data_IF_656039195020
#
_entry.id   IF_656039195020
#
_cell.length_a   1.000
_cell.length_b   1.000
_cell.length_c   1.000
_cell.angle_alpha   90.00
_cell.angle_beta   90.00
_cell.angle_gamma   90.00
#
_symmetry.space_group_name_H-M   'P 1'
#
loop_
_entity.id
_entity.type
_entity.pdbx_description
1 polymer ?
#
# COMPACT_ATOMS: atom_id res chain seq x y z
N UNK A 1 -1.74 13.66 16.61
CA UNK A 1 -0.81 12.66 16.27
C UNK A 1 -0.50 11.76 17.75
N UNK A 2 -1.07 10.26 18.13
CA UNK A 2 -0.91 9.29 19.01
C UNK A 2 0.40 9.02 18.71
N UNK A 3 1.37 9.44 19.62
CA UNK A 3 2.73 8.52 19.50
C UNK A 3 2.47 7.20 20.82
N UNK A 4 2.68 6.47 20.03
CA UNK A 4 2.80 4.72 20.79
C UNK A 4 4.35 4.61 21.15
N UNK A 5 4.07 4.26 22.90
CA UNK A 5 5.24 3.77 22.89
C UNK A 5 5.79 2.46 23.61
N UNK A 6 6.69 1.37 23.16
CA UNK A 6 6.55 0.02 23.58
C UNK A 6 8.27 0.12 24.24
N UNK A 7 8.04 -1.50 25.13
CA UNK A 7 9.12 -1.22 26.03
C UNK A 7 9.60 -2.77 26.04
N UNK A 8 10.64 -2.80 25.39
CA UNK A 8 11.05 -4.36 25.67
C UNK A 8 12.15 -5.03 26.58
N UNK A 9 12.92 -5.85 26.49
CA UNK A 9 14.45 -6.03 27.41
C UNK A 9 15.51 -4.82 26.94
N UNK A 10 15.55 -4.53 25.71
CA UNK A 10 16.63 -4.18 25.72
C UNK A 10 16.62 -2.62 24.73
N UNK A 11 15.17 -2.68 24.50
CA UNK A 11 15.12 -1.30 23.47
C UNK A 11 13.50 -0.62 23.85
N UNK A 12 13.45 1.07 23.41
CA UNK A 12 12.39 1.41 23.50
C UNK A 12 12.22 1.91 21.90
N UNK A 13 10.47 1.82 21.69
CA UNK A 13 10.53 2.03 20.35
C UNK A 13 9.40 3.25 20.49
N UNK A 14 9.32 4.22 19.45
CA UNK A 14 8.37 5.27 19.46
C UNK A 14 7.96 5.01 18.30
N UNK A 15 6.77 5.45 17.96
CA UNK A 15 6.23 5.18 17.04
C UNK A 15 5.00 6.43 16.64
N UNK A 16 5.37 7.16 15.59
CA UNK A 16 3.97 8.37 15.12
C UNK A 16 3.87 7.59 13.69
N UNK A 17 2.49 8.39 13.43
CA UNK A 17 1.77 8.55 12.45
C UNK A 17 2.45 9.44 11.10
N UNK A 18 3.29 9.01 10.63
CA UNK A 18 3.59 10.02 9.01
C UNK A 18 2.44 10.38 8.13
N UNK A 19 1.66 11.48 8.20
CA UNK A 19 0.91 11.90 7.31
C UNK A 19 1.35 12.66 5.78
N UNK A 20 0.94 12.57 4.83
CA UNK A 20 1.47 13.60 3.67
C UNK A 20 1.24 14.71 3.87
N UNK A 21 1.63 15.68 4.09
CA UNK A 21 0.61 17.15 3.34
C UNK A 21 -0.47 17.51 2.44
N UNK A 22 -1.22 17.92 2.68
CA UNK A 22 -2.74 17.99 2.06
C UNK A 22 -2.89 18.59 0.41
N UNK A 23 -1.14 19.11 0.22
CA UNK A 23 -1.08 19.27 -1.35
C UNK A 23 -0.65 18.05 -1.85
N UNK A 24 -0.27 17.18 -1.88
CA UNK A 24 -0.21 15.55 -2.48
C UNK A 24 -1.33 14.98 -2.48
N UNK A 25 -2.70 15.53 -2.02
CA UNK A 25 -4.01 15.02 -2.50
C UNK A 25 -5.03 15.80 -3.37
N UNK A 26 -4.34 17.21 -3.98
CA UNK A 26 -4.78 17.94 -4.85
C UNK A 26 -4.90 17.82 -6.00
N UNK A 27 -3.25 17.21 -6.77
CA UNK A 27 -2.62 16.68 -7.27
C UNK A 27 -3.65 15.71 -8.23
N UNK A 28 -3.98 14.38 -7.09
CA UNK A 28 -4.28 13.21 -7.39
C UNK A 28 -5.37 13.07 -8.62
N UNK A 29 -6.22 13.63 -8.75
CA UNK A 29 -6.92 13.06 -10.03
C UNK A 29 -6.48 13.13 -11.08
N UNK A 30 -5.20 14.29 -11.35
CA UNK A 30 -4.90 14.50 -12.27
C UNK A 30 -3.70 13.43 -12.63
N UNK A 31 -2.92 13.44 -11.79
CA UNK A 31 -2.02 12.56 -11.73
C UNK A 31 -2.26 11.08 -11.91
N UNK A 32 -3.56 10.24 -11.44
CA UNK A 32 -3.90 9.06 -11.63
C UNK A 32 -4.65 9.04 -13.03
N UNK A 33 -5.12 10.61 -13.92
CA UNK A 33 -5.44 10.45 -15.16
C UNK A 33 -3.94 9.78 -16.41
N UNK A 34 -3.23 10.58 -15.83
CA UNK A 34 -2.28 10.79 -16.56
C UNK A 34 -1.12 9.49 -16.16
N UNK A 35 -1.05 8.79 -15.32
CA UNK A 35 -0.37 7.47 -15.27
C UNK A 35 -1.00 6.51 -15.38
N UNK A 36 -2.66 6.38 -15.21
CA UNK A 36 -2.92 5.36 -14.85
C UNK A 36 -4.29 5.33 -16.26
N UNK A 37 -5.03 6.15 -16.46
CA UNK A 37 -5.48 6.01 -17.54
C UNK A 37 -5.49 6.17 -19.03
N UNK A 38 -4.44 7.19 -19.19
CA UNK A 38 -3.99 7.78 -20.72
C UNK A 38 -2.86 6.77 -21.14
N UNK A 39 -1.83 5.79 -20.05
CA UNK A 39 -1.56 4.81 -21.17
C UNK A 39 -2.28 3.58 -21.52
N UNK A 40 -3.44 3.37 -21.40
CA UNK A 40 -4.29 2.23 -21.76
C UNK A 40 -5.00 2.47 -22.97
N UNK A 41 -5.40 3.88 -22.96
CA UNK A 41 -5.96 5.03 -24.26
C UNK A 41 -5.65 4.19 -25.79
N UNK A 42 -6.27 3.78 -26.40
CA UNK A 42 -5.51 3.52 -28.11
C UNK A 42 -4.83 4.81 -28.89
N UNK A 43 -3.42 4.45 -29.34
CA UNK A 43 -2.81 5.44 -29.19
C UNK A 43 -2.77 6.43 -30.10
N UNK A 44 -3.64 6.62 -30.83
CA UNK A 44 -3.86 7.84 -31.78
C UNK A 44 -4.92 9.03 -31.17
N UNK A 45 -5.47 8.33 -29.87
CA UNK A 45 -6.45 8.97 -29.06
C UNK A 45 -5.20 9.75 -27.68
N UNK A 46 -4.83 8.54 -26.98
CA UNK A 46 -3.69 9.17 -26.42
C UNK A 46 -2.71 10.12 -26.74
N UNK A 47 -2.04 9.89 -27.75
CA UNK A 47 -1.16 11.62 -28.29
C UNK A 47 -1.78 12.77 -28.62
N UNK A 48 -3.25 12.64 -29.40
CA UNK A 48 -3.93 13.65 -29.25
C UNK A 48 -3.57 14.29 -27.70
N UNK A 49 -4.15 13.56 -26.84
CA UNK A 49 -4.72 14.38 -25.09
C UNK A 49 -3.26 14.48 -24.78
N UNK A 50 -2.19 14.08 -24.86
CA UNK A 50 -0.96 14.55 -25.15
C UNK A 50 -0.44 15.42 -25.63
N UNK A 51 -1.12 16.32 -26.66
CA UNK A 51 -0.69 17.35 -26.87
C UNK A 51 -1.77 18.60 -26.43
N UNK A 52 -2.93 18.27 -25.99
CA UNK A 52 -3.53 19.31 -25.09
C UNK A 52 -3.25 19.86 -23.90
N UNK A 53 -2.55 18.79 -23.27
CA UNK A 53 -1.76 18.93 -21.62
C UNK A 53 -1.00 20.18 -21.91
N UNK A 54 -0.09 20.96 -22.93
CA UNK A 54 0.12 21.81 -22.97
C UNK A 54 -0.30 22.99 -22.78
N UNK A 55 -1.74 23.30 -23.08
CA UNK A 55 -2.50 24.16 -22.96
C UNK A 55 -2.75 24.76 -21.41
N UNK A 56 -2.27 26.14 -21.11
CA UNK A 56 -2.74 27.04 -20.09
C UNK A 56 -3.94 27.35 -19.24
N UNK A 57 -5.23 27.04 -19.53
CA UNK A 57 -6.23 27.11 -19.09
C UNK A 57 -6.44 25.83 -18.52
N UNK A 58 -6.49 25.07 -17.49
CA UNK A 58 -6.94 23.78 -17.00
C UNK A 58 -8.61 23.43 -17.21
N UNK A 59 -9.27 23.89 -17.50
CA UNK A 59 -10.96 23.90 -17.54
C UNK A 59 -11.12 23.63 -19.16
N UNK A 60 -10.57 24.56 -20.04
CA UNK A 60 -10.49 24.22 -21.43
C UNK A 60 -9.63 23.31 -22.00
N UNK A 61 -8.64 22.65 -20.90
CA UNK A 61 -7.74 21.71 -21.26
C UNK A 61 -8.75 20.41 -20.99
N UNK A 62 -9.06 20.52 -19.81
CA UNK A 62 -10.17 18.99 -19.55
C UNK A 62 -11.36 18.88 -20.34
N UNK A 63 -11.87 20.33 -20.54
CA UNK A 63 -13.17 20.22 -21.58
C UNK A 63 -12.72 19.43 -23.17
N UNK A 64 -11.67 19.70 -23.81
CA UNK A 64 -10.89 19.17 -24.69
C UNK A 64 -10.80 17.78 -24.57
N UNK A 65 -10.22 17.41 -23.52
CA UNK A 65 -9.47 16.01 -23.14
C UNK A 65 -11.46 14.97 -23.12
N UNK A 66 -12.27 15.48 -22.51
CA UNK A 66 -13.53 15.10 -22.42
C UNK A 66 -13.66 14.58 -23.92
N UNK A 67 -13.83 15.96 -24.97
CA UNK A 67 -14.25 15.51 -26.25
C UNK A 67 -13.59 14.31 -26.96
N UNK A 68 -12.36 14.53 -26.91
CA UNK A 68 -11.44 13.03 -27.60
C UNK A 68 -11.81 11.95 -26.40
N UNK A 69 -12.23 11.62 -25.27
CA UNK A 69 -12.43 10.60 -24.97
C UNK A 69 -13.82 10.04 -25.10
N UNK A 70 -14.82 11.41 -25.19
CA UNK A 70 -16.15 11.14 -25.86
C UNK A 70 -16.20 10.30 -27.22
N UNK A 71 -15.32 10.85 -28.27
CA UNK A 71 -15.28 10.43 -29.58
C UNK A 71 -14.77 9.10 -29.75
N UNK A 72 -13.42 8.67 -28.58
CA UNK A 72 -12.92 7.71 -28.37
C UNK A 72 -13.59 6.19 -28.34
N UNK A 73 -15.19 6.75 -26.67
CA UNK A 73 -15.68 5.97 -26.63
C UNK A 73 -16.73 5.59 -28.23
N UNK A 74 -17.31 6.54 -28.48
CA UNK A 74 -18.42 6.82 -29.53
C UNK A 74 -17.67 6.03 -30.98
N UNK A 75 -16.36 5.47 -30.79
CA UNK A 75 -15.78 4.57 -32.12
C UNK A 75 -15.76 2.76 -31.14
N UNK A 76 -15.83 2.56 -30.47
CA UNK A 76 -15.30 2.05 -29.92
C UNK A 76 -17.00 0.55 -30.10
N UNK A 77 -16.41 -0.70 -30.13
CA UNK A 77 -17.42 -1.81 -30.18
C UNK A 77 -17.91 -2.09 -28.77
N UNK A 78 -18.95 -2.89 -28.48
CA UNK A 78 -19.74 -2.86 -26.82
C UNK A 78 -18.34 -3.99 -26.18
N UNK A 79 -17.39 -4.87 -26.93
CA UNK A 79 -17.08 -5.95 -26.33
C UNK A 79 -15.39 -4.60 -26.19
N UNK A 80 -14.86 -4.06 -26.77
CA UNK A 80 -13.73 -3.00 -26.86
C UNK A 80 -14.14 -2.46 -25.26
N UNK A 81 -15.15 -1.25 -25.72
CA UNK A 81 -15.52 -0.97 -24.30
C UNK A 81 -15.38 -1.52 -23.07
N UNK A 82 -16.58 -2.31 -22.69
CA UNK A 82 -16.18 -3.90 -21.46
C UNK A 82 -14.64 -3.94 -21.15
N UNK A 83 -13.75 -4.28 -22.45
CA UNK A 83 -12.73 -5.23 -21.91
C UNK A 83 -11.89 -3.72 -21.61
N UNK A 84 -11.50 -2.35 -22.19
CA UNK A 84 -11.25 -1.07 -21.40
C UNK A 84 -11.55 -0.75 -20.77
N UNK A 85 -12.86 -0.57 -20.19
CA UNK A 85 -12.98 -0.05 -18.61
C UNK A 85 -13.11 -0.97 -17.57
N UNK A 86 -13.02 -2.51 -17.79
CA UNK A 86 -12.25 -3.67 -16.56
C UNK A 86 -10.92 -3.47 -16.52
N UNK A 87 -9.94 -3.34 -17.58
CA UNK A 87 -8.49 -2.70 -17.48
C UNK A 87 -8.26 -1.10 -16.93
N UNK A 88 -9.07 0.02 -16.92
CA UNK A 88 -8.81 0.97 -16.42
C UNK A 88 -9.06 0.80 -14.77
N UNK A 89 -10.63 0.41 -14.46
CA UNK A 89 -11.13 0.15 -13.08
C UNK A 89 -9.65 -1.01 -12.39
N UNK A 90 -9.41 -2.02 -13.03
CA UNK A 90 -8.31 -2.48 -12.52
C UNK A 90 -7.22 -2.03 -11.92
N UNK A 91 -6.41 -1.22 -12.97
CA UNK A 91 -5.04 -0.36 -13.18
C UNK A 91 -5.44 1.11 -11.70
N UNK A 92 -6.89 1.43 -11.75
CA UNK A 92 -6.96 2.49 -10.95
C UNK A 92 -6.80 1.79 -9.40
N UNK A 93 -7.31 0.62 -9.47
CA UNK A 93 -7.69 0.34 -8.23
C UNK A 93 -6.00 -0.40 -7.38
N UNK A 94 -5.41 -0.60 -8.52
CA UNK A 94 -3.92 -1.09 -8.13
C UNK A 94 -2.82 0.32 -7.85
N UNK A 95 -3.21 1.46 -8.52
CA UNK A 95 -2.95 2.70 -8.23
C UNK A 95 -3.10 3.30 -6.90
N UNK A 96 -4.26 3.09 -6.33
CA UNK A 96 -5.29 3.69 -5.17
C UNK A 96 -4.20 2.59 -4.02
N UNK A 97 -4.42 1.13 -4.09
CA UNK A 97 -3.21 0.48 -3.13
C UNK A 97 -2.20 1.19 -2.81
N UNK A 98 -1.45 0.88 -3.79
CA UNK A 98 0.13 1.21 -3.76
C UNK A 98 0.07 3.26 -3.17
N UNK A 99 -0.74 3.87 -3.72
CA UNK A 99 -0.85 5.36 -3.58
C UNK A 99 -1.31 5.21 -1.52
N UNK A 100 -2.34 4.84 -1.13
CA UNK A 100 -2.22 4.48 -0.01
C UNK A 100 -1.52 3.93 1.02
N UNK A 101 -0.61 2.96 0.47
CA UNK A 101 -0.15 2.10 1.05
C UNK A 101 1.86 3.13 1.62
N UNK A 102 1.97 4.34 0.20
CA UNK A 102 2.91 4.85 0.78
C UNK A 102 2.04 6.40 1.72
N UNK A 103 0.78 6.71 1.45
CA UNK A 103 0.84 7.65 2.45
C UNK A 103 0.04 7.63 3.59
N UNK A 104 -0.31 6.93 4.12
CA UNK A 104 -0.09 5.89 5.62
C UNK A 104 0.79 5.60 6.37
N UNK A 105 1.89 5.81 6.64
CA UNK A 105 2.87 5.05 7.04
C UNK A 105 3.11 5.43 8.93
N UNK A 106 3.37 4.39 9.28
CA UNK A 106 3.73 4.21 10.58
C UNK A 106 5.43 4.37 10.97
N UNK A 107 6.12 5.21 11.24
CA UNK A 107 7.80 5.59 11.44
C UNK A 107 7.95 5.19 12.76
N UNK A 108 8.98 4.31 12.91
CA UNK A 108 9.50 3.64 14.26
C UNK A 108 10.54 4.02 14.54
N UNK A 109 10.99 4.37 15.59
CA UNK A 109 12.40 4.61 16.46
C UNK A 109 12.42 3.79 16.85
N UNK A 110 13.95 3.44 17.21
CA UNK A 110 14.55 2.24 17.89
C UNK A 110 15.20 2.78 18.84
N UNK A 111 15.50 3.00 19.91
CA UNK A 111 16.22 3.43 21.15
C UNK A 111 16.82 2.03 22.20
N UNK A 112 18.62 2.20 21.89
CA UNK A 112 18.96 0.58 22.83
C UNK A 112 18.83 1.60 24.37
N UNK A 113 18.70 0.19 25.35
CA UNK A 113 18.97 0.53 26.50
C UNK A 113 20.08 -0.80 26.80
N UNK A 114 21.14 0.00 27.27
CA UNK A 114 22.50 -1.18 27.48
C UNK A 114 22.83 -0.46 28.95
N UNK A 115 23.25 -1.40 29.67
CA UNK A 115 23.46 -0.69 31.31
C UNK A 115 23.06 0.52 31.89
N UNK A 116 21.84 0.95 31.68
CA UNK A 116 21.74 2.33 32.04
C UNK A 116 21.77 3.40 30.89
N UNK A 117 22.84 3.40 30.04
CA UNK A 117 22.34 4.21 29.39
C UNK A 117 21.53 3.78 28.49
N UNK A 118 21.07 5.15 27.64
CA UNK A 118 19.78 4.95 26.61
C UNK A 118 20.37 5.59 25.80
N UNK A 119 20.46 4.95 24.41
CA UNK A 119 21.08 5.11 23.16
C UNK A 119 20.24 5.51 22.06
N UNK A 120 20.21 6.58 21.12
CA UNK A 120 19.08 6.34 19.12
C UNK A 120 19.59 5.34 18.55
N UNK A 121 19.28 4.56 18.17
CA UNK A 121 20.12 3.49 16.96
C UNK A 121 19.48 3.40 15.66
N UNK A 122 18.06 3.57 15.37
CA UNK A 122 17.88 3.24 14.17
C UNK A 122 15.90 4.44 13.69
N UNK A 123 15.50 4.49 12.99
CA UNK A 123 14.46 4.45 12.27
C UNK A 123 14.30 3.47 11.57
N UNK A 124 12.80 3.20 11.43
CA UNK A 124 12.35 2.15 10.15
C UNK A 124 11.12 2.97 9.68
N UNK A 125 9.92 2.64 8.72
CA UNK A 125 8.91 3.00 8.27
C UNK A 125 8.03 1.41 7.86
N UNK A 126 7.02 1.43 8.06
CA UNK A 126 5.91 0.61 7.67
C UNK A 126 4.65 1.10 7.06
N UNK A 127 3.90 0.42 6.39
CA UNK A 127 2.55 1.18 5.76
C UNK A 127 1.92 0.90 6.73
N UNK A 128 0.89 1.88 6.51
CA UNK A 128 -0.19 1.80 7.88
C UNK A 128 0.17 2.70 9.13
N UNK A 129 -1.17 2.61 9.54
CA UNK A 129 -1.26 3.24 10.79
C UNK A 129 -1.31 2.19 12.13
N UNK A 130 -0.34 2.68 13.06
CA UNK A 130 -0.10 1.49 14.40
C UNK A 130 -1.73 1.79 15.02
N UNK A 131 -2.74 0.61 15.38
CA UNK A 131 -3.53 0.94 16.24
C UNK A 131 -3.38 1.71 17.95
N UNK A 132 -2.53 0.73 18.81
CA UNK A 132 -2.15 0.97 19.99
C UNK A 132 -0.62 0.21 20.30
N UNK A 133 -0.28 0.63 21.17
CA UNK A 133 1.25 -0.05 22.01
C UNK A 133 1.18 -1.93 21.88
N UNK A 134 -0.05 -2.38 22.19
CA UNK A 134 0.32 -3.95 21.59
C UNK A 134 -0.05 -4.59 20.37
N UNK A 135 0.00 -3.62 19.83
CA UNK A 135 0.07 -4.00 18.08
C UNK A 135 1.88 -3.94 17.71
N UNK A 136 2.33 -3.87 19.05
CA UNK A 136 4.06 -4.08 18.78
C UNK A 136 4.81 -5.68 19.56
N UNK A 137 5.79 -6.03 19.10
CA UNK A 137 6.48 -7.11 19.61
C UNK A 137 7.67 -7.52 19.21
N UNK A 138 9.01 -7.75 20.39
CA UNK A 138 10.25 -7.87 20.02
C UNK A 138 10.59 -9.41 20.41
N UNK A 139 11.02 -10.13 19.59
CA UNK A 139 11.79 -11.21 19.81
C UNK A 139 12.47 -11.67 19.12
N UNK A 140 13.87 -12.32 19.34
CA UNK A 140 14.87 -12.77 18.92
C UNK A 140 15.62 -11.75 18.04
N UNK A 141 15.06 -10.54 18.08
CA UNK A 141 16.06 -9.62 17.89
C UNK A 141 14.96 -9.31 16.53
N UNK A 142 14.04 -9.85 16.13
CA UNK A 142 13.37 -9.53 15.54
C UNK A 142 12.05 -8.30 15.72
N UNK A 143 11.77 -7.20 15.57
CA UNK A 143 10.67 -6.18 15.38
C UNK A 143 9.50 -6.82 14.75
N UNK A 144 7.92 -7.07 15.27
CA UNK A 144 6.77 -7.18 14.76
C UNK A 144 6.15 -6.02 14.89
N UNK A 145 4.73 -5.46 13.68
CA UNK A 145 3.93 -4.69 14.02
C UNK A 145 3.07 -4.91 13.42
N UNK A 146 2.02 -5.20 13.57
CA UNK A 146 0.78 -5.16 13.42
C UNK A 146 0.13 -3.38 12.93
N UNK A 147 -0.40 -3.22 11.48
CA UNK A 147 -0.86 -2.12 11.35
C UNK A 147 -1.90 -2.23 10.62
N UNK A 148 -3.10 -1.37 10.78
CA UNK A 148 -4.32 -0.99 9.98
C UNK A 148 -3.93 0.22 8.72
N UNK A 149 -4.46 -0.29 7.43
CA UNK A 149 -4.52 0.16 6.27
C UNK A 149 -6.17 0.51 6.04
N UNK A 150 -6.96 1.83 5.60
CA UNK A 150 -8.16 1.56 5.05
C UNK A 150 -7.70 2.42 3.43
N UNK A 151 -8.02 1.69 3.03
CA UNK A 151 -8.63 1.86 1.60
C UNK A 151 -10.11 2.34 1.28
N UNK A 152 -10.02 2.91 -0.50
CA UNK A 152 -11.08 3.52 -0.38
C UNK A 152 -11.55 3.11 -2.05
N UNK A 153 -11.73 1.71 -2.36
CA UNK A 153 -12.02 1.29 -3.81
C UNK A 153 -13.76 1.40 -3.92
N UNK A 154 -14.38 2.14 -4.06
CA UNK A 154 -16.01 2.64 -3.90
C UNK A 154 -16.33 2.46 -2.89
N UNK A 155 -16.07 1.64 -2.20
CA UNK A 155 -16.33 1.16 -0.68
C UNK A 155 -14.94 1.55 0.02
N UNK A 156 -15.41 1.74 1.63
CA UNK A 156 -14.28 1.79 2.39
C UNK A 156 -13.55 0.30 2.77
N UNK A 157 -12.19 -0.44 2.36
CA UNK A 157 -12.32 -1.16 3.23
C UNK A 157 -11.25 -1.03 4.36
N UNK A 158 -10.78 -1.56 5.22
CA UNK A 158 -9.92 -1.88 6.06
C UNK A 158 -8.99 -3.25 6.03
N UNK A 159 -7.52 -2.95 6.62
CA UNK A 159 -6.78 -4.11 5.87
C UNK A 159 -5.89 -4.60 7.42
N UNK A 160 -5.99 -5.34 8.00
CA UNK A 160 -4.61 -5.72 8.89
C UNK A 160 -3.71 -5.85 8.15
N UNK A 161 -2.16 -5.32 8.33
CA UNK A 161 -1.17 -6.01 8.05
C UNK A 161 0.05 -6.35 9.38
N UNK A 162 0.47 -7.68 8.89
CA UNK A 162 1.45 -7.44 9.90
C UNK A 162 2.94 -7.91 9.66
N UNK A 163 4.05 -6.46 9.87
CA UNK A 163 5.55 -7.10 9.39
C UNK A 163 6.26 -7.52 10.49
N UNK A 164 7.34 -7.94 9.82
CA UNK A 164 8.63 -8.38 10.62
C UNK A 164 9.96 -7.83 10.08
N UNK A 165 10.46 -7.14 10.87
CA UNK A 165 11.69 -5.80 10.61
C UNK A 165 12.68 -6.69 11.63
N UNK A 166 14.16 -6.59 10.63
CA UNK A 166 15.31 -6.75 11.36
C UNK A 166 15.73 -6.15 11.90
N UNK A 167 17.03 -6.13 12.98
CA UNK A 167 17.65 -5.00 14.43
C UNK A 167 18.15 -3.82 13.24
N UNK A 168 17.59 -3.15 12.20
CA UNK A 168 17.68 -2.22 11.20
C UNK A 168 16.16 -1.50 11.06
N UNK A 169 15.56 -1.71 11.45
CA UNK A 169 14.40 -1.48 11.16
C UNK A 169 14.22 -1.73 9.50
N UNK A 170 14.51 -2.57 8.97
CA UNK A 170 14.07 -3.19 7.57
C UNK A 170 13.04 -3.92 7.78
N UNK A 171 11.85 -3.71 6.78
CA UNK A 171 11.29 -4.88 6.70
C UNK A 171 11.75 -6.00 5.93
N UNK A 172 11.58 -7.41 6.60
CA UNK A 172 12.34 -8.69 6.00
C UNK A 172 10.96 -9.90 5.92
N UNK A 173 9.59 -9.53 6.34
CA UNK A 173 8.39 -10.54 6.39
C UNK A 173 7.42 -9.43 6.18
N UNK A 174 6.20 -9.94 5.38
CA UNK A 174 4.64 -8.80 5.46
C UNK A 174 3.88 -10.52 5.53
N UNK A 175 3.18 -10.27 6.46
CA UNK A 175 1.79 -10.84 6.45
C UNK A 175 0.44 -10.13 6.06
N UNK A 176 0.37 -10.12 5.00
CA UNK A 176 -1.35 -9.06 4.81
C UNK A 176 -2.83 -10.04 4.83
N UNK A 177 -3.22 -9.08 5.66
CA UNK A 177 -4.61 -9.34 5.99
C UNK A 177 -5.56 -10.66 5.00
N UNK A 178 -6.47 -11.38 5.84
CA UNK A 178 -6.93 -12.11 4.65
C UNK A 178 -8.28 -12.05 3.86
N UNK A 179 -8.16 -10.94 3.99
CA UNK A 179 -9.44 -10.03 3.34
C UNK A 179 -8.85 -9.32 1.51
N UNK A 180 -7.49 -8.65 2.20
CA UNK A 180 -6.58 -8.11 1.00
C UNK A 180 -5.90 -9.49 0.44
N UNK A 181 -5.65 -10.70 0.85
CA UNK A 181 -5.23 -11.47 0.09
C UNK A 181 -6.02 -12.86 -0.56
N UNK A 182 -7.85 -12.32 0.40
CA UNK A 182 -8.89 -13.16 -0.85
C UNK A 182 -9.08 -11.99 -1.99
N UNK A 183 -9.20 -11.19 -1.71
CA UNK A 183 -9.74 -9.85 -2.93
C UNK A 183 -8.53 -10.37 -3.94
N UNK A 184 -7.52 -9.81 -3.70
CA UNK A 184 -6.18 -10.24 -4.91
C UNK A 184 -6.07 -11.66 -5.40
N UNK A 185 -6.49 -12.30 -4.59
CA UNK A 185 -6.55 -13.97 -5.26
C UNK A 185 -7.35 -14.31 -6.26
N UNK A 186 -8.85 -13.81 -6.05
CA UNK A 186 -10.23 -13.37 -6.96
C UNK A 186 -9.53 -12.83 -8.30
N UNK A 187 -8.82 -11.85 -8.20
CA UNK A 187 -8.45 -11.07 -9.66
C UNK A 187 -6.70 -11.25 -10.01
N UNK A 188 -6.66 -12.73 -9.58
CA UNK A 188 -5.40 -13.59 -9.98
C UNK A 188 -3.83 -13.04 -9.68
N UNK A 189 -3.86 -12.32 -8.65
CA UNK A 189 -2.41 -11.25 -8.20
C UNK A 189 -1.96 -12.30 -7.23
N UNK A 190 -2.68 -13.17 -7.15
CA UNK A 190 -1.32 -14.01 -5.82
C UNK A 190 -1.71 -15.31 -5.93
N UNK A 191 -0.58 -16.28 -5.94
CA UNK A 191 -0.31 -17.62 -5.76
C UNK A 191 -0.09 -18.32 -4.13
N UNK A 192 -0.96 -18.89 -3.62
CA UNK A 192 -0.98 -19.90 -3.05
C UNK A 192 0.20 -20.27 -2.19
N UNK A 193 1.13 -19.34 -0.96
CA UNK A 193 1.49 -20.22 -0.35
C UNK A 193 0.86 -20.38 0.88
N UNK A 194 1.21 -22.06 1.58
CA UNK A 194 0.04 -22.29 2.30
C UNK A 194 0.50 -21.93 3.51
N UNK A 195 -0.26 -21.63 4.62
CA UNK A 195 -0.02 -20.91 5.86
C UNK A 195 -0.89 -21.80 6.63
N UNK A 196 -0.27 -22.85 7.75
CA UNK A 196 -0.96 -22.83 8.89
C UNK A 196 -0.73 -22.41 9.97
N UNK A 197 -1.83 -22.04 10.61
CA UNK A 197 -2.31 -21.08 11.85
C UNK A 197 -2.40 -22.35 12.73
N UNK A 198 -1.27 -22.20 13.76
CA UNK A 198 -1.15 -22.90 14.99
C UNK A 198 -1.64 -22.02 15.90
N UNK A 199 -3.24 -22.29 17.31
CA UNK A 199 -2.99 -21.93 18.72
C UNK A 199 -1.99 -22.59 20.00
N UNK A 200 -1.36 -21.99 20.61
CA UNK A 200 -0.60 -22.28 21.93
C UNK A 200 -0.87 -21.29 22.77
N UNK A 201 -1.67 -21.84 23.72
CA UNK A 201 -1.19 -21.04 24.74
C UNK A 201 -1.99 -19.46 24.67
N UNK A 202 -3.05 -19.55 24.03
CA UNK A 202 -4.17 -18.19 24.03
C UNK A 202 -3.35 -17.01 23.28
N UNK A 203 -2.54 -17.29 22.70
CA UNK A 203 -1.36 -16.86 21.26
C UNK A 203 -1.94 -17.46 20.13
N UNK A 204 -2.05 -15.82 19.05
CA UNK A 204 -1.64 -16.03 17.65
C UNK A 204 0.12 -16.68 17.45
N UNK A 205 0.51 -17.59 17.14
CA UNK A 205 1.42 -18.45 16.65
C UNK A 205 1.81 -18.51 15.34
N UNK A 206 2.24 -17.55 14.49
CA UNK A 206 2.50 -17.56 13.06
C UNK A 206 3.92 -17.90 13.01
N UNK A 207 3.76 -19.25 11.86
CA UNK A 207 4.73 -19.87 11.18
C UNK A 207 4.67 -19.38 9.75
N UNK A 208 5.76 -19.07 9.32
CA UNK A 208 6.36 -19.14 8.11
C UNK A 208 7.21 -20.21 7.39
N UNK A 209 6.48 -20.89 7.16
CA UNK A 209 7.55 -22.39 6.15
C UNK A 209 8.06 -22.20 5.01
N UNK A 210 9.31 -21.70 5.29
CA UNK A 210 10.08 -21.99 3.81
C UNK A 210 10.09 -23.29 3.19
N UNK A 211 9.49 -23.20 1.93
CA UNK A 211 9.61 -24.77 1.01
C UNK A 211 10.53 -24.53 0.63
N UNK A 212 11.89 -24.80 0.74
CA UNK A 212 13.13 -25.10 -0.34
C UNK A 212 12.83 -25.90 -1.29
N UNK A 213 12.56 -26.06 -2.49
CA UNK A 213 12.39 -26.09 -3.31
C UNK A 213 14.09 -26.63 -3.78
N UNK A 214 14.35 -27.79 -3.05
CA UNK A 214 15.65 -28.68 -3.78
C UNK A 214 15.31 -28.61 -5.36
N UNK A 215 15.65 -27.86 -6.43
CA UNK A 215 15.70 -28.81 -7.40
C UNK A 215 16.37 -29.85 -7.56
N UNK A 216 15.72 -30.93 -8.27
CA UNK A 216 16.66 -32.43 -8.76
C UNK A 216 15.99 -32.67 -10.04
#
# INVERSE_FOLDING_TARGET
>A
NSNNLYVSQNNIYITYQKNLPYIFYQRQNEDRFYEVVLPLLPEGFRNRIKEIKNDDDTKAMWDKISGVLEEMYNKLDEDEKETLIEKIEKSIEEYEIKLQSERAKTVVHKIKIDDGKIEYDTRGEVPGYLLNQFSMDEQDEYFRVATTTQLYVGKSVMYNNVYVLNNKLEIIGELPSINLASHLRQKGHFKKKSSSNKWRDGKVVWYIEEKNDKAS
#
